data_IF_839673658500
#
_entry.id   IF_839673658500
#
_cell.length_a   1.000
_cell.length_b   1.000
_cell.length_c   1.000
_cell.angle_alpha   90.00
_cell.angle_beta   90.00
_cell.angle_gamma   90.00
#
_symmetry.space_group_name_H-M   'P 1'
#
loop_
_entity.id
_entity.type
_entity.pdbx_description
1 polymer ?
#
# COMPACT_ATOMS: atom_id res chain seq x y z
N UNK A 1 -7.29 -10.82 74.72
CA UNK A 1 -7.48 -10.89 73.85
C UNK A 1 -7.18 -9.50 73.23
N UNK A 2 -5.79 -8.97 73.28
CA UNK A 2 -4.99 -9.21 71.49
C UNK A 2 -6.07 -8.30 70.29
N UNK A 3 -5.22 -7.77 69.36
CA UNK A 3 -4.94 -6.16 68.96
C UNK A 3 -5.04 -6.41 67.38
N UNK A 4 -4.54 -4.99 66.90
CA UNK A 4 -3.52 -5.15 65.28
C UNK A 4 -4.75 -4.52 64.57
N UNK A 5 -4.54 -3.32 63.52
CA UNK A 5 -3.74 -3.03 62.80
C UNK A 5 -3.95 -2.44 61.31
N UNK A 6 -3.75 -1.32 60.84
CA UNK A 6 -2.08 -0.71 60.79
C UNK A 6 -2.52 1.26 60.28
N UNK A 7 -1.31 1.40 60.53
CA UNK A 7 -0.64 2.94 60.15
C UNK A 7 -0.32 2.60 58.57
N UNK A 8 0.12 3.72 57.16
CA UNK A 8 0.95 4.38 57.42
C UNK A 8 0.92 5.93 56.55
N UNK A 9 1.35 7.27 56.25
CA UNK A 9 2.50 6.97 56.53
C UNK A 9 2.94 8.60 57.09
N UNK A 10 4.38 9.06 57.76
CA UNK A 10 4.30 10.34 58.02
C UNK A 10 5.29 11.30 56.82
N UNK A 11 5.11 12.96 57.28
CA UNK A 11 5.41 13.96 56.88
C UNK A 11 7.20 13.73 56.91
N UNK A 12 7.85 14.55 55.86
CA UNK A 12 9.10 15.01 55.92
C UNK A 12 9.18 16.20 55.52
N UNK A 13 9.90 17.07 56.08
CA UNK A 13 9.59 18.50 55.67
C UNK A 13 11.69 18.69 55.21
N UNK A 14 12.59 19.21 54.54
CA UNK A 14 14.01 20.09 54.76
C UNK A 14 15.17 18.49 54.59
N UNK A 15 16.00 19.17 53.78
CA UNK A 15 17.47 19.31 53.68
C UNK A 15 18.39 19.77 52.75
N UNK A 16 19.17 20.84 52.67
CA UNK A 16 19.84 21.39 52.01
C UNK A 16 21.41 21.41 52.25
N UNK A 17 21.82 20.57 51.94
CA UNK A 17 23.70 20.84 51.60
C UNK A 17 24.16 19.84 50.99
N UNK A 18 24.92 20.40 50.00
CA UNK A 18 26.53 19.97 49.29
C UNK A 18 27.53 18.61 50.19
N UNK A 19 28.25 17.74 49.71
CA UNK A 19 28.54 17.94 48.53
C UNK A 19 28.57 16.06 47.85
N UNK A 20 28.99 15.43 47.41
CA UNK A 20 30.37 15.54 45.97
C UNK A 20 30.03 14.90 44.69
N UNK A 21 30.53 15.62 43.55
CA UNK A 21 31.28 14.78 42.65
C UNK A 21 31.58 13.43 42.67
N UNK A 22 30.49 12.68 41.15
CA UNK A 22 30.78 12.00 40.44
C UNK A 22 30.34 11.66 38.96
N UNK A 23 31.33 11.15 37.96
CA UNK A 23 31.34 12.09 36.51
C UNK A 23 30.26 12.26 35.50
N UNK A 24 30.79 12.88 34.69
CA UNK A 24 29.69 12.95 33.17
C UNK A 24 29.55 11.21 32.74
N UNK A 25 28.17 11.34 33.19
CA UNK A 25 27.55 10.61 31.87
C UNK A 25 27.08 10.85 30.31
N UNK A 26 27.65 11.26 29.62
CA UNK A 26 26.89 12.14 28.69
C UNK A 26 25.28 11.40 28.20
N UNK A 27 24.73 12.42 28.50
CA UNK A 27 23.25 12.05 28.02
C UNK A 27 23.18 12.52 26.57
N UNK A 28 23.55 11.55 26.18
CA UNK A 28 23.49 11.44 24.49
C UNK A 28 21.82 11.03 23.95
N UNK A 29 21.26 12.49 24.08
CA UNK A 29 19.83 12.67 23.63
C UNK A 29 19.73 12.65 22.17
N UNK A 30 20.01 11.74 21.41
CA UNK A 30 19.63 10.81 20.18
C UNK A 30 18.22 11.15 19.78
N UNK A 31 18.13 12.53 19.71
CA UNK A 31 16.26 12.56 19.53
C UNK A 31 16.08 11.22 18.64
N UNK A 32 14.35 11.09 18.75
CA UNK A 32 14.02 9.80 17.69
C UNK A 32 14.33 9.82 16.25
N UNK A 33 15.25 8.91 15.87
CA UNK A 33 15.87 9.31 14.38
C UNK A 33 14.51 8.98 13.52
N UNK A 34 13.63 9.72 12.86
CA UNK A 34 12.94 9.72 12.05
C UNK A 34 12.78 8.60 11.29
N UNK A 35 11.80 7.27 11.44
CA UNK A 35 11.77 6.09 11.03
C UNK A 35 12.25 6.67 9.11
N UNK A 36 12.63 6.00 8.60
CA UNK A 36 12.55 5.93 7.24
C UNK A 36 12.00 6.08 6.08
N UNK A 37 11.17 7.35 5.46
CA UNK A 37 10.13 7.25 4.76
C UNK A 37 9.77 5.53 4.08
N UNK A 38 8.73 4.95 4.43
CA UNK A 38 7.87 3.83 3.94
C UNK A 38 6.77 4.36 2.60
N UNK A 39 7.32 3.56 1.58
CA UNK A 39 6.58 3.72 0.68
C UNK A 39 4.82 3.46 1.03
N UNK A 40 3.93 3.88 1.05
CA UNK A 40 2.63 3.93 1.10
C UNK A 40 1.64 4.19 0.40
N UNK A 41 0.16 4.14 0.99
CA UNK A 41 -1.08 4.92 -0.21
C UNK A 41 -0.78 6.49 0.62
N UNK A 42 -0.98 7.63 -0.70
CA UNK A 42 -0.68 8.84 -0.27
C UNK A 42 -1.83 9.59 0.55
N UNK A 43 -2.15 10.06 1.43
CA UNK A 43 -3.45 10.60 2.24
C UNK A 43 -3.68 11.73 1.38
N UNK A 44 -2.52 12.72 0.48
CA UNK A 44 -2.80 14.00 0.20
C UNK A 44 -3.74 13.96 -1.29
N UNK A 45 -3.43 12.56 -1.60
CA UNK A 45 -4.05 12.57 -2.87
C UNK A 45 -5.72 11.81 -2.71
N UNK A 46 -5.80 11.61 -1.31
CA UNK A 46 -7.12 10.34 -1.22
C UNK A 46 -8.19 11.16 -1.46
N UNK A 47 -8.91 10.13 -1.94
CA UNK A 47 -10.62 10.67 -2.32
C UNK A 47 -11.46 10.87 -0.88
N UNK A 48 -12.53 11.95 -0.73
CA UNK A 48 -12.80 13.00 0.10
C UNK A 48 -13.50 11.21 1.11
N UNK A 49 -13.48 10.92 0.99
CA UNK A 49 -14.19 9.91 1.54
C UNK A 49 -13.74 8.62 1.66
N UNK A 50 -12.13 8.30 1.21
CA UNK A 50 -11.70 7.14 1.78
C UNK A 50 -10.83 7.63 3.03
N UNK A 51 -10.46 6.41 3.61
CA UNK A 51 -9.83 6.07 4.88
C UNK A 51 -9.10 4.81 5.25
N UNK A 52 -7.54 5.97 5.35
CA UNK A 52 -6.58 5.41 5.12
C UNK A 52 -6.18 4.36 6.63
N UNK A 53 -5.81 3.32 6.82
CA UNK A 53 -5.81 2.93 8.37
C UNK A 53 -4.48 2.01 8.09
N UNK A 54 -3.75 1.09 9.38
CA UNK A 54 -2.72 0.61 8.90
C UNK A 54 -1.24 1.58 8.65
N UNK A 55 -0.89 2.47 9.01
CA UNK A 55 -0.23 3.69 8.22
C UNK A 55 -0.27 3.47 7.13
N UNK A 56 -1.28 3.83 6.55
CA UNK A 56 -1.81 3.67 5.31
C UNK A 56 -0.88 2.69 4.26
N UNK A 57 -1.58 1.69 4.71
CA UNK A 57 -1.55 0.56 3.99
C UNK A 57 -2.44 -0.63 3.95
N UNK A 58 -3.92 -0.14 4.69
CA UNK A 58 -4.96 -0.67 4.54
C UNK A 58 -5.84 1.02 3.92
N UNK A 59 -7.25 -0.05 2.94
CA UNK A 59 -8.07 1.55 2.65
C UNK A 59 -9.48 0.76 2.21
N UNK A 60 -10.05 1.97 2.96
CA UNK A 60 -11.41 1.67 3.05
C UNK A 60 -12.90 2.62 2.47
N UNK A 61 -13.93 2.77 2.95
CA UNK A 61 -14.43 3.84 2.43
C UNK A 61 -15.02 3.95 0.91
N UNK A 62 -14.81 4.96 0.63
CA UNK A 62 -15.39 5.34 -1.24
C UNK A 62 -14.53 5.99 -1.64
N UNK A 63 -14.08 5.99 -3.04
CA UNK A 63 -12.81 6.86 -3.56
C UNK A 63 -11.14 6.27 -3.67
N UNK A 64 -10.38 6.47 -3.83
CA UNK A 64 -9.05 6.03 -5.02
C UNK A 64 -7.86 6.67 -3.77
N UNK A 65 -7.24 6.33 -3.24
CA UNK A 65 -5.61 6.67 -3.45
C UNK A 65 -4.52 6.07 -4.18
N UNK A 66 -3.66 6.78 -4.53
CA UNK A 66 -2.39 6.49 -5.35
C UNK A 66 -0.95 5.99 -4.28
N UNK A 67 -0.15 5.79 -4.85
CA UNK A 67 1.15 5.41 -3.46
C UNK A 67 1.67 7.31 -3.61
N UNK A 68 2.57 7.44 -2.38
CA UNK A 68 3.07 8.40 -2.19
C UNK A 68 4.52 8.65 -3.17
N UNK A 69 5.04 7.32 -4.09
CA UNK A 69 6.01 7.99 -5.00
C UNK A 69 5.80 7.08 -6.48
N UNK A 70 6.11 7.31 -7.59
CA UNK A 70 5.58 6.73 -8.68
C UNK A 70 6.82 5.65 -8.84
N UNK A 71 6.14 4.39 -9.71
CA UNK A 71 7.24 3.79 -10.35
C UNK A 71 8.51 4.30 -10.90
N UNK A 72 10.17 4.52 -10.54
CA UNK A 72 10.68 5.05 -11.19
C UNK A 72 11.93 4.04 -12.14
N UNK A 73 11.99 3.08 -11.14
CA UNK A 73 12.87 1.69 -11.13
C UNK A 73 11.95 1.17 -12.03
N UNK A 74 13.29 -0.12 -12.95
CA UNK A 74 13.36 -0.80 -14.24
C UNK A 74 11.83 -1.50 -13.88
N UNK A 75 11.80 -1.92 -12.65
CA UNK A 75 11.43 -3.26 -12.19
C UNK A 75 11.04 -3.11 -10.64
N UNK A 76 9.57 -2.97 -10.82
CA UNK A 76 8.81 -2.99 -9.27
C UNK A 76 7.58 -3.98 -9.45
N UNK A 77 7.62 -4.72 -8.09
CA UNK A 77 6.15 -5.21 -7.57
C UNK A 77 5.53 -4.52 -6.06
N UNK A 78 4.42 -4.98 -6.37
CA UNK A 78 3.72 -4.65 -5.14
C UNK A 78 2.66 -5.48 -5.12
N UNK A 79 1.55 -5.30 -3.91
CA UNK A 79 0.37 -6.49 -4.03
C UNK A 79 -0.65 -5.89 -2.87
N UNK A 80 -1.94 -6.48 -3.60
CA UNK A 80 -3.11 -5.90 -2.71
C UNK A 80 -3.97 -7.30 -2.03
N UNK A 81 -4.21 -6.99 -1.07
CA UNK A 81 -4.73 -8.37 -0.09
C UNK A 81 -6.00 -7.94 -0.02
N UNK A 82 -6.70 -8.74 -0.69
CA UNK A 82 -8.50 -8.64 -0.64
C UNK A 82 -8.97 -8.98 0.44
N UNK A 83 -9.12 -8.12 1.50
CA UNK A 83 -9.55 -8.18 3.07
C UNK A 83 -10.70 -8.55 3.15
N UNK A 84 -11.88 -7.60 2.54
CA UNK A 84 -13.26 -7.58 2.28
C UNK A 84 -13.75 -7.30 1.20
N UNK A 85 -14.32 -7.96 -0.06
CA UNK A 85 -15.03 -7.99 -1.22
C UNK A 85 -16.12 -6.79 -1.01
N UNK A 86 -16.45 -6.08 -2.34
CA UNK A 86 -17.02 -4.97 -2.34
C UNK A 86 -16.83 -4.61 -4.30
N UNK A 87 -17.11 -2.89 -4.12
CA UNK A 87 -16.60 -2.42 -5.67
C UNK A 87 -15.28 -2.12 -5.39
N UNK A 88 -14.09 -2.37 -6.02
CA UNK A 88 -12.79 -1.79 -5.86
C UNK A 88 -12.17 -2.18 -6.88
N UNK A 89 -10.27 -1.12 -7.12
CA UNK A 89 -10.07 -1.48 -8.51
C UNK A 89 -8.41 -1.38 -7.98
N UNK A 90 -7.34 -2.03 -9.09
CA UNK A 90 -6.20 -2.18 -8.50
C UNK A 90 -5.57 -1.71 -9.99
N UNK A 91 -4.62 -0.93 -9.91
CA UNK A 91 -3.86 -1.11 -10.84
C UNK A 91 -2.73 -0.05 -11.11
N UNK A 92 -2.22 0.85 -11.90
CA UNK A 92 -1.60 1.87 -12.39
C UNK A 92 -1.88 3.27 -12.17
N UNK A 93 -1.44 4.34 -12.73
CA UNK A 93 -2.82 6.04 -12.64
C UNK A 93 -1.15 6.48 -12.63
N UNK A 94 -1.69 7.60 -13.86
CA UNK A 94 -0.78 8.88 -13.73
C UNK A 94 -1.03 10.02 -12.91
N UNK A 95 -0.05 11.01 -12.40
CA UNK A 95 -0.45 11.91 -11.70
C UNK A 95 -1.48 13.21 -11.56
N UNK A 96 -2.22 12.74 -12.77
CA UNK A 96 -3.35 13.54 -13.72
C UNK A 96 -4.73 13.44 -13.12
N UNK A 97 -4.75 11.55 -12.69
CA UNK A 97 -6.25 10.86 -12.19
C UNK A 97 -6.89 11.24 -11.49
N UNK A 98 -8.14 11.48 -11.94
CA UNK A 98 -9.26 11.32 -10.75
C UNK A 98 -9.42 10.51 -9.59
N UNK A 99 -9.36 10.49 -8.49
CA UNK A 99 -9.24 9.74 -7.41
C UNK A 99 -10.31 9.88 -6.69
N UNK A 100 -11.66 10.42 -6.80
CA UNK A 100 -13.37 10.95 -6.36
C UNK A 100 -13.39 9.56 -6.03
N UNK A 101 -13.54 8.46 -6.71
CA UNK A 101 -14.98 7.12 -6.68
C UNK A 101 -13.56 5.94 -8.20
N UNK A 102 -14.48 4.77 -7.38
CA UNK A 102 -14.00 3.57 -8.08
C UNK A 102 -14.29 3.73 -9.74
N UNK A 103 -15.17 4.33 -10.63
CA UNK A 103 -15.59 4.75 -11.29
C UNK A 103 -14.69 5.09 -12.40
N UNK A 104 -14.02 6.49 -11.83
CA UNK A 104 -13.29 6.94 -13.07
C UNK A 104 -11.82 6.31 -12.82
N UNK A 105 -11.92 5.37 -12.10
CA UNK A 105 -10.42 4.43 -12.32
C UNK A 105 -10.71 3.14 -14.33
N UNK A 106 -9.43 3.81 -14.87
CA UNK A 106 -9.67 3.02 -16.24
C UNK A 106 -11.00 3.54 -17.07
N UNK A 107 -11.68 4.83 -16.97
CA UNK A 107 -12.58 5.51 -17.52
C UNK A 107 -11.35 6.52 -18.61
N UNK A 108 -11.22 6.80 -18.60
CA UNK A 108 -9.74 8.10 -19.06
C UNK A 108 -8.51 7.10 -20.06
N UNK A 109 -7.37 8.03 -20.61
CA UNK A 109 -6.58 7.47 -20.46
C UNK A 109 -5.31 7.93 -19.54
N UNK A 110 -5.75 7.78 -18.31
CA UNK A 110 -5.10 8.53 -17.33
C UNK A 110 -4.72 6.95 -16.39
N UNK A 111 -5.06 5.74 -16.35
CA UNK A 111 -5.35 4.88 -15.35
C UNK A 111 -5.86 3.66 -16.28
N UNK A 112 -5.17 2.91 -16.08
CA UNK A 112 -4.93 0.92 -15.95
C UNK A 112 -5.17 -0.01 -14.76
N UNK A 113 -6.50 -0.57 -14.55
CA UNK A 113 -6.73 -0.86 -13.64
C UNK A 113 -7.38 -2.03 -13.80
N UNK A 114 -7.09 -3.62 -13.29
CA UNK A 114 -7.73 -4.40 -12.66
C UNK A 114 -9.22 -4.11 -11.57
N UNK A 115 -10.31 -4.42 -11.66
CA UNK A 115 -11.44 -4.60 -10.77
C UNK A 115 -12.34 -5.75 -10.14
N UNK A 116 -12.75 -5.98 -9.78
CA UNK A 116 -13.70 -6.60 -8.72
C UNK A 116 -14.57 -7.40 -9.44
N UNK A 117 -14.64 -7.22 -11.07
CA UNK A 117 -15.22 -8.26 -11.78
C UNK A 117 -13.87 -8.89 -12.88
N UNK A 118 -13.13 -9.26 -12.05
CA UNK A 118 -11.92 -9.80 -12.51
C UNK A 118 -11.01 -9.49 -13.78
N UNK A 119 -11.60 -8.00 -14.44
CA UNK A 119 -11.49 -7.60 -15.41
C UNK A 119 -10.72 -6.41 -16.03
N UNK A 120 -9.49 -6.20 -16.44
CA UNK A 120 -8.77 -5.02 -16.91
C UNK A 120 -9.45 -3.60 -17.73
N UNK A 121 -9.86 -2.29 -17.16
CA UNK A 121 -10.20 -1.85 -17.60
C UNK A 121 -9.29 -0.14 -17.85
N UNK A 122 -9.30 0.03 -19.33
CA UNK A 122 -8.76 1.52 -19.76
C UNK A 122 -9.65 2.24 -20.74
N UNK A 123 -9.20 3.62 -20.55
CA UNK A 123 -10.08 4.57 -21.69
C UNK A 123 -12.07 4.06 -21.79
N UNK A 124 -12.50 3.83 -20.85
CA UNK A 124 -13.99 3.36 -20.84
C UNK A 124 -14.03 1.65 -21.25
N UNK A 125 -12.90 1.49 -21.77
CA UNK A 125 -13.11 -0.05 -22.26
C UNK A 125 -12.63 -1.47 -21.45
N UNK A 126 -13.35 -2.30 -21.44
CA UNK A 126 -12.94 -3.39 -20.82
C UNK A 126 -12.06 -4.34 -22.06
N UNK A 127 -10.42 -4.52 -21.55
CA UNK A 127 -9.85 -4.71 -22.51
C UNK A 127 -9.17 -6.74 -22.47
N UNK A 128 -9.53 -7.13 -21.11
CA UNK A 128 -8.85 -8.31 -21.46
C UNK A 128 -9.93 -8.69 -19.66
N UNK A 129 -9.34 -9.55 -19.18
CA UNK A 129 -9.80 -10.45 -17.79
C UNK A 129 -8.53 -11.68 -18.04
N UNK A 130 -9.10 -11.57 -16.31
CA UNK A 130 -8.12 -12.82 -15.36
C UNK A 130 -8.50 -14.22 -15.76
N UNK A 131 -7.40 -15.43 -16.37
CA UNK A 131 -7.56 -17.01 -16.52
C UNK A 131 -8.76 -17.15 -14.86
N UNK A 132 -8.22 -16.79 -13.84
CA UNK A 132 -8.28 -17.25 -12.61
C UNK A 132 -9.19 -15.77 -11.73
N UNK A 133 -10.13 -16.30 -10.97
CA UNK A 133 -11.12 -15.14 -10.89
C UNK A 133 -10.59 -14.81 -9.10
N UNK A 134 -10.79 -13.26 -8.85
CA UNK A 134 -10.24 -13.12 -7.51
C UNK A 134 -11.51 -13.20 -6.65
N UNK A 135 -11.54 -13.85 -5.19
CA UNK A 135 -11.86 -13.82 -4.11
C UNK A 135 -11.60 -13.25 -2.29
N UNK A 136 -12.54 -13.03 -1.92
CA UNK A 136 -12.05 -12.67 -0.66
C UNK A 136 -11.20 -13.55 -0.33
N UNK A 137 -10.17 -12.29 0.47
CA UNK A 137 -8.66 -13.51 1.22
C UNK A 137 -7.94 -13.61 -0.12
N UNK A 138 -7.76 -13.33 -1.23
CA UNK A 138 -7.05 -13.24 -2.36
C UNK A 138 -6.13 -12.14 -2.19
N UNK A 139 -4.87 -12.76 -2.62
CA UNK A 139 -3.71 -11.64 -2.98
C UNK A 139 -3.40 -11.53 -4.16
N UNK A 140 -3.57 -10.30 -5.01
CA UNK A 140 -3.39 -10.11 -5.87
C UNK A 140 -2.19 -9.36 -6.11
N UNK A 141 -0.86 -9.54 -6.25
CA UNK A 141 0.57 -9.26 -7.05
C UNK A 141 0.11 -8.52 -8.37
N UNK A 142 1.07 -7.87 -8.46
CA UNK A 142 1.39 -6.88 -9.93
C UNK A 142 3.03 -6.63 -9.97
N UNK A 143 3.32 -7.16 -11.54
CA UNK A 143 4.59 -6.88 -11.53
C UNK A 143 4.23 -5.61 -12.72
N UNK A 144 5.29 -4.56 -12.80
CA UNK A 144 5.32 -3.75 -13.89
C UNK A 144 7.00 -3.14 -14.38
N UNK A 145 7.22 -3.35 -15.69
CA UNK A 145 8.62 -3.49 -16.34
C UNK A 145 8.34 -1.78 -17.20
N UNK A 146 7.70 -0.99 -17.23
CA UNK A 146 7.71 0.20 -17.97
C UNK A 146 7.25 -0.50 -19.34
N UNK A 147 7.02 -1.50 -20.02
CA UNK A 147 6.20 -2.10 -20.87
C UNK A 147 5.09 -2.79 -20.95
N UNK A 148 5.10 -3.58 -19.65
CA UNK A 148 4.31 -4.87 -19.49
C UNK A 148 3.54 -4.56 -17.56
N UNK A 149 2.65 -4.84 -17.80
CA UNK A 149 1.94 -5.07 -16.59
C UNK A 149 1.49 -6.64 -16.41
N UNK A 150 1.82 -7.46 -15.37
CA UNK A 150 1.06 -8.77 -15.19
C UNK A 150 0.98 -9.06 -13.91
N UNK A 151 -0.25 -9.72 -13.89
CA UNK A 151 -1.05 -10.25 -12.48
C UNK A 151 -0.40 -11.53 -11.79
N UNK A 152 -0.93 -11.59 -10.78
CA UNK A 152 -0.59 -13.00 -10.16
C UNK A 152 -1.60 -12.65 -8.85
N UNK A 153 -2.19 -14.14 -8.80
CA UNK A 153 -2.94 -14.71 -7.82
C UNK A 153 -2.32 -15.49 -6.68
N UNK A 154 -1.89 -14.99 -5.35
CA UNK A 154 -1.63 -15.79 -4.61
C UNK A 154 -0.27 -16.37 -4.52
N UNK A 155 0.44 -15.49 -5.24
CA UNK A 155 1.97 -15.91 -6.12
C UNK A 155 2.08 -16.39 -7.55
N UNK A 156 1.19 -17.19 -7.80
CA UNK A 156 0.73 -17.29 -8.88
C UNK A 156 0.27 -16.87 -9.99
N UNK A 157 1.53 -17.04 -11.38
CA UNK A 157 0.83 -16.04 -12.14
C UNK A 157 -0.56 -16.49 -13.15
N UNK A 158 -1.28 -15.00 -13.31
CA UNK A 158 -2.52 -15.27 -13.57
C UNK A 158 -2.71 -14.99 -14.90
N UNK A 159 -2.06 -15.20 -16.16
CA UNK A 159 -2.58 -14.70 -17.58
C UNK A 159 -3.83 -13.73 -17.75
N UNK A 160 -3.74 -12.90 -18.73
CA UNK A 160 -4.79 -12.62 -19.36
C UNK A 160 -5.70 -13.28 -20.41
N UNK A 161 -6.75 -13.21 -20.43
CA UNK A 161 -7.72 -13.09 -22.00
C UNK A 161 -8.11 -11.89 -22.37
N UNK A 162 -7.59 -11.73 -23.71
CA UNK A 162 -8.08 -10.14 -24.37
C UNK A 162 -9.85 -10.45 -25.17
N UNK A 163 -10.28 -9.48 -24.33
CA UNK A 163 -11.83 -9.60 -24.31
C UNK A 163 -12.55 -8.66 -26.36
N UNK A 164 -11.64 -8.44 -27.18
CA UNK A 164 -11.94 -8.22 -28.20
C UNK A 164 -11.39 -9.79 -29.06
N UNK A 165 -10.34 -10.42 -28.72
CA UNK A 165 -9.56 -11.27 -29.81
C UNK A 165 -9.62 -12.46 -29.00
N UNK A 166 -10.47 -12.78 -27.78
CA UNK A 166 -10.60 -14.26 -26.70
C UNK A 166 -8.93 -14.57 -26.87
N UNK A 167 -7.78 -14.24 -27.43
CA UNK A 167 -6.58 -14.73 -27.34
C UNK A 167 -6.05 -14.62 -25.86
N UNK A 168 -5.18 -15.91 -25.38
CA UNK A 168 -4.21 -15.22 -24.29
C UNK A 168 -3.20 -14.44 -24.57
N UNK A 169 -2.82 -13.80 -23.42
CA UNK A 169 -1.58 -13.19 -22.97
C UNK A 169 -0.89 -13.16 -21.43
N UNK A 170 0.11 -12.56 -21.70
CA UNK A 170 0.62 -12.82 -20.08
C UNK A 170 0.66 -11.51 -19.02
N UNK A 171 0.42 -10.43 -19.38
CA UNK A 171 0.54 -9.00 -18.58
C UNK A 171 -0.44 -7.99 -20.01
N UNK A 172 -0.64 -6.73 -19.54
CA UNK A 172 -0.94 -5.56 -20.17
C UNK A 172 -0.02 -5.04 -20.63
N UNK A 173 0.09 -4.04 -21.71
CA UNK A 173 0.94 -3.30 -22.30
C UNK A 173 0.35 -2.08 -23.14
N UNK A 174 1.79 -1.19 -23.58
CA UNK A 174 1.21 0.23 -24.17
C UNK A 174 1.01 1.82 -23.00
N UNK A 175 1.13 1.11 -21.93
CA UNK A 175 1.24 1.98 -20.88
C UNK A 175 2.28 3.08 -21.02
N UNK A 176 1.68 4.65 -20.44
CA UNK A 176 2.92 5.56 -20.92
C UNK A 176 2.99 6.47 -19.94
N UNK A 177 4.29 7.14 -19.37
CA UNK A 177 4.39 8.04 -18.63
C UNK A 177 4.79 7.83 -17.53
N UNK A 178 4.79 8.78 -16.20
CA UNK A 178 5.23 8.38 -15.14
C UNK A 178 4.07 7.75 -14.27
N UNK A 179 4.08 6.70 -13.64
CA UNK A 179 2.87 5.70 -13.22
C UNK A 179 3.20 5.62 -11.62
N UNK A 180 1.90 5.64 -10.94
CA UNK A 180 1.59 5.17 -9.70
C UNK A 180 0.71 3.75 -9.17
N UNK A 181 1.16 3.31 -8.41
CA UNK A 181 -0.01 2.03 -7.92
C UNK A 181 -0.99 3.23 -7.20
N UNK A 182 -2.22 2.34 -7.77
CA UNK A 182 -3.62 3.00 -7.30
C UNK A 182 -4.09 1.97 -7.14
N UNK A 183 -5.39 2.51 -5.82
CA UNK A 183 -5.89 1.49 -5.18
C UNK A 183 -7.44 2.19 -5.06
N UNK A 184 -8.42 1.80 -5.13
CA UNK A 184 -9.48 2.14 -5.25
C UNK A 184 -10.66 1.24 -4.57
N UNK A 185 -11.53 1.93 -3.68
CA UNK A 185 -12.86 1.19 -3.15
C UNK A 185 -13.85 1.49 -2.80
N UNK A 186 -14.92 1.03 -2.68
CA UNK A 186 -16.62 1.28 -2.47
C UNK A 186 -16.69 0.20 -1.87
N UNK A 187 -18.65 0.56 -2.02
CA UNK A 187 -19.46 -0.63 -1.43
C UNK A 187 -19.05 -1.35 -0.16
N UNK A 188 -18.02 -1.01 0.71
CA UNK A 188 -18.05 -1.94 2.11
C UNK A 188 -16.26 -3.00 1.39
N UNK A 189 -15.93 -2.71 0.72
CA UNK A 189 -14.60 -2.89 0.34
C UNK A 189 -13.66 -2.72 1.14
N UNK A 190 -12.41 -3.18 1.53
CA UNK A 190 -11.47 -2.96 2.26
C UNK A 190 -10.21 -4.16 2.05
N UNK A 191 -8.82 -3.19 1.55
CA UNK A 191 -7.71 -3.44 1.01
C UNK A 191 -6.66 -3.31 1.96
N UNK A 192 -5.72 -4.38 1.84
CA UNK A 192 -4.84 -4.39 2.35
C UNK A 192 -3.04 -4.04 1.04
N UNK A 193 -2.56 -2.96 1.19
CA UNK A 193 -1.76 -3.05 0.44
C UNK A 193 -0.34 -3.07 0.91
N UNK A 194 0.47 -4.08 0.19
CA UNK A 194 2.03 -4.71 0.10
C UNK A 194 2.68 -3.66 -0.82
N UNK A 195 3.80 -2.83 -0.71
CA UNK A 195 4.47 -2.04 -1.33
C UNK A 195 6.55 -2.15 -0.90
N UNK A 196 6.15 -3.12 0.07
CA UNK A 196 7.74 -3.72 0.27
C UNK A 196 7.56 -5.13 1.28
N UNK A 197 8.77 -5.78 1.20
CA UNK A 197 9.15 -7.27 1.65
C UNK A 197 8.64 -7.53 2.73
N UNK A 198 8.52 -6.41 3.98
CA UNK A 198 8.11 -6.55 5.22
C UNK A 198 6.18 -6.53 5.16
N UNK A 199 5.69 -6.30 3.85
CA UNK A 199 4.42 -6.25 3.95
C UNK A 199 3.69 -7.13 2.53
N UNK A 200 4.57 -7.55 1.77
CA UNK A 200 4.34 -8.82 0.97
C UNK A 200 3.59 -10.19 1.45
N UNK A 201 3.06 -10.65 1.45
CA UNK A 201 2.13 -12.03 1.60
C UNK A 201 3.22 -13.31 0.70
N UNK A 202 3.44 -12.79 -0.30
CA UNK A 202 4.11 -13.19 -1.37
C UNK A 202 5.82 -12.55 -2.03
N UNK A 203 6.64 -13.23 -2.36
CA UNK A 203 7.93 -12.52 -2.67
C UNK A 203 7.64 -12.80 -4.29
N UNK A 204 8.15 -11.46 -4.90
CA UNK A 204 8.34 -11.60 -6.58
C UNK A 204 8.71 -12.61 -6.84
N UNK A 205 8.09 -12.48 -8.28
CA UNK A 205 7.60 -13.93 -9.33
C UNK A 205 8.88 -13.83 -9.89
N UNK A 206 9.92 -13.03 -10.15
CA UNK A 206 11.08 -13.14 -10.94
C UNK A 206 11.95 -11.58 -9.52
N UNK A 207 13.71 -12.45 -9.69
CA UNK A 207 14.63 -12.26 -8.70
C UNK A 207 14.65 -10.70 -8.80
N UNK A 208 14.47 -10.45 -10.04
CA UNK A 208 14.79 -8.66 -10.89
C UNK A 208 13.88 -8.07 -10.35
N UNK A 209 12.26 -8.51 -10.24
CA UNK A 209 11.55 -7.34 -9.46
C UNK A 209 11.15 -6.98 -8.37
N UNK A 210 11.71 -5.83 -7.50
CA UNK A 210 11.71 -5.76 -6.87
C UNK A 210 10.39 -4.63 -6.04
N UNK A 211 10.58 -4.55 -4.16
CA UNK A 211 9.43 -3.85 -4.04
C UNK A 211 9.82 -1.87 -4.36
N UNK A 212 8.97 -1.05 -4.36
CA UNK A 212 9.00 0.54 -4.71
C UNK A 212 9.87 1.02 -3.71
N UNK A 213 10.49 1.83 -4.40
CA UNK A 213 11.97 2.80 -3.88
C UNK A 213 10.95 4.46 -4.08
N UNK A 214 11.95 4.84 -3.33
CA UNK A 214 12.10 6.36 -3.25
C UNK A 214 12.89 6.46 -4.20
N UNK A 215 12.95 7.94 -5.03
CA UNK A 215 13.97 8.24 -6.03
C UNK A 215 15.54 8.29 -5.56
N UNK A 216 15.49 8.51 -4.18
CA UNK A 216 16.69 8.58 -3.38
C UNK A 216 17.47 7.57 -3.39
N UNK A 217 16.94 6.33 -3.34
CA UNK A 217 17.81 4.70 -2.91
C UNK A 217 17.97 4.05 -4.53
N UNK A 218 17.42 4.94 -5.44
CA UNK A 218 17.80 4.52 -7.03
C UNK A 218 19.25 4.87 -7.42
N UNK A 219 19.78 5.39 -6.51
CA UNK A 219 21.17 6.26 -6.79
C UNK A 219 22.48 5.34 -6.44
#
# INVERSE_FOLDING_TARGET
MHPLLFQPFFDFLACCQRLTYFPDDELNLSAPREPPPEVKLDLSSAGPTVVLLKNCLRICGHGCARSVVPILQDKAYFEVKIQCTGHWAVGLCSSKTPLASVENLGIDKASWVLREDSCVWYSGVKLARLKTPLEEGSVLGLTYDHVELRFYINGAATGLINEQSAQSMDGWTGMKGVLYPVVGVAENAVLDVGFNRKHFYFPPPQSDFKEILFEKELL
#
